data_IF_701545789557
#
_entry.id   IF_701545789557
#
_cell.length_a   1.000
_cell.length_b   1.000
_cell.length_c   1.000
_cell.angle_alpha   90.00
_cell.angle_beta   90.00
_cell.angle_gamma   90.00
#
_symmetry.space_group_name_H-M   'P 1'
#
loop_
_entity.id
_entity.type
_entity.pdbx_description
1 polymer ?
#
# COMPACT_ATOMS: atom_id res chain seq x y z
N UNK A 1 56.57 16.70 27.54
CA UNK A 1 56.67 15.53 27.05
C UNK A 1 55.51 14.24 27.68
N UNK A 2 55.05 13.73 26.76
CA UNK A 2 53.56 12.77 27.26
C UNK A 2 52.34 13.48 28.16
N UNK A 3 51.65 14.18 27.52
CA UNK A 3 49.79 13.87 28.05
C UNK A 3 49.25 14.57 26.58
N UNK A 4 48.08 14.20 25.63
CA UNK A 4 48.18 12.80 25.70
C UNK A 4 47.05 12.46 24.27
N UNK A 5 47.24 11.81 23.38
CA UNK A 5 46.68 11.50 22.02
C UNK A 5 45.59 10.47 22.66
N UNK A 6 44.37 11.50 22.74
CA UNK A 6 43.02 10.77 22.71
C UNK A 6 41.97 11.73 23.03
N UNK A 7 41.42 12.87 21.93
CA UNK A 7 39.98 13.36 22.05
C UNK A 7 39.30 13.56 20.78
N UNK A 8 40.04 12.31 19.52
CA UNK A 8 38.97 11.85 18.74
C UNK A 8 38.61 10.76 19.20
N UNK A 9 37.43 10.74 19.69
CA UNK A 9 36.23 9.98 20.13
C UNK A 9 35.02 10.55 20.33
N UNK A 10 34.03 10.49 19.90
CA UNK A 10 32.30 10.58 20.12
C UNK A 10 31.96 11.67 20.25
N UNK A 11 32.02 12.35 18.94
CA UNK A 11 30.90 13.13 18.35
C UNK A 11 29.92 11.75 17.63
N UNK A 12 29.34 10.77 18.32
CA UNK A 12 28.49 10.32 18.03
C UNK A 12 27.68 10.70 16.95
N UNK A 13 27.58 10.59 15.83
CA UNK A 13 26.27 10.95 15.44
C UNK A 13 25.34 10.09 15.59
N UNK A 14 24.63 10.26 16.29
CA UNK A 14 23.40 9.30 16.83
C UNK A 14 22.62 9.34 15.20
N UNK A 15 23.10 8.09 14.43
CA UNK A 15 22.50 7.64 13.29
C UNK A 15 21.21 7.07 13.61
N UNK A 16 20.00 8.14 13.61
CA UNK A 16 18.75 7.00 13.65
C UNK A 16 18.31 6.90 12.78
N UNK A 17 18.25 6.00 12.55
CA UNK A 17 17.22 4.70 11.08
C UNK A 17 15.58 4.96 11.71
N UNK A 18 15.58 6.05 10.58
CA UNK A 18 13.73 5.49 10.25
C UNK A 18 12.98 4.37 9.68
N UNK A 19 12.65 3.83 10.29
CA UNK A 19 12.19 2.81 10.23
C UNK A 19 10.39 2.51 10.17
N UNK A 20 9.85 2.19 8.69
CA UNK A 20 8.16 2.47 8.38
C UNK A 20 8.27 0.86 8.17
N UNK A 21 6.86 0.54 9.01
CA UNK A 21 6.46 -0.65 8.27
C UNK A 21 5.84 -0.36 6.57
N UNK A 22 6.05 -1.45 6.22
CA UNK A 22 5.68 -1.20 4.92
C UNK A 22 5.13 -2.41 4.01
N UNK A 23 3.75 -2.44 3.49
CA UNK A 23 2.85 -3.44 2.95
C UNK A 23 3.63 -3.81 1.33
N UNK A 24 3.30 -5.16 1.70
CA UNK A 24 3.95 -5.91 0.08
C UNK A 24 3.24 -6.14 -0.77
N UNK A 25 3.78 -5.47 -2.26
CA UNK A 25 2.10 -6.11 -3.35
C UNK A 25 3.59 -6.82 -4.09
N UNK A 26 2.63 -7.31 -5.38
CA UNK A 26 3.02 -8.33 -6.26
C UNK A 26 3.98 -6.27 -7.20
N UNK A 27 4.49 -6.78 -8.17
CA UNK A 27 4.70 -5.93 -8.94
C UNK A 27 4.42 -5.13 -9.74
N UNK A 28 3.62 -6.61 -10.61
CA UNK A 28 2.19 -6.06 -11.64
C UNK A 28 1.38 -7.51 -11.78
N UNK A 29 0.06 -7.00 -12.27
CA UNK A 29 -0.42 -8.08 -12.47
C UNK A 29 -1.03 -7.87 -14.26
N UNK A 30 -1.31 -9.02 -14.90
CA UNK A 30 -2.16 -9.15 -16.11
C UNK A 30 -3.13 -9.54 -16.33
N UNK A 31 -4.14 -9.26 -17.11
CA UNK A 31 -5.44 -9.69 -17.31
C UNK A 31 -6.15 -9.00 -19.07
N UNK A 32 -6.87 -10.27 -19.26
CA UNK A 32 -7.41 -9.81 -20.30
C UNK A 32 -8.59 -8.93 -20.24
N UNK A 33 -9.31 -8.28 -21.01
CA UNK A 33 -10.88 -7.96 -21.20
C UNK A 33 -11.67 -8.66 -20.66
N UNK A 34 -12.43 -8.20 -19.54
CA UNK A 34 -14.06 -9.56 -19.12
C UNK A 34 -13.07 -10.28 -18.17
N UNK A 35 -11.97 -10.60 -18.39
CA UNK A 35 -11.12 -11.27 -16.84
C UNK A 35 -11.48 -11.01 -15.51
N UNK A 36 -11.60 -11.41 -14.62
CA UNK A 36 -11.47 -11.24 -13.29
C UNK A 36 -10.10 -11.34 -12.34
N UNK A 37 -9.48 -10.03 -12.03
CA UNK A 37 -8.19 -9.76 -11.56
C UNK A 37 -8.41 -9.69 -10.13
N UNK A 38 -7.14 -10.14 -9.54
CA UNK A 38 -6.93 -10.28 -8.17
C UNK A 38 -5.64 -10.12 -7.97
N UNK A 39 -5.90 -8.57 -6.67
CA UNK A 39 -4.94 -7.82 -6.49
C UNK A 39 -4.50 -7.94 -4.92
N UNK A 40 -3.33 -8.69 -4.34
CA UNK A 40 -2.81 -9.00 -3.21
C UNK A 40 -2.22 -7.67 -2.07
N UNK A 41 -2.31 -7.59 -1.43
CA UNK A 41 -1.41 -6.70 -0.50
C UNK A 41 -1.41 -7.20 0.93
N UNK A 42 -0.22 -7.65 1.39
CA UNK A 42 0.44 -8.55 2.85
C UNK A 42 0.89 -7.43 3.20
N UNK A 43 1.03 -7.44 4.88
CA UNK A 43 1.38 -7.05 5.79
C UNK A 43 0.51 -5.62 6.42
N UNK A 44 -0.67 -5.55 6.27
CA UNK A 44 -1.58 -4.51 6.99
C UNK A 44 -1.54 -4.99 8.00
N UNK A 45 -1.92 -3.93 8.94
CA UNK A 45 -2.62 -3.97 10.74
C UNK A 45 -3.45 -4.79 10.68
N UNK A 46 -3.41 -5.74 11.60
CA UNK A 46 -5.01 -6.50 11.61
C UNK A 46 -5.85 -6.48 12.74
N UNK A 47 -5.02 -4.85 14.00
CA UNK A 47 -5.67 -4.32 15.35
C UNK A 47 -6.74 -3.88 14.64
N UNK A 48 -6.69 -3.37 13.78
CA UNK A 48 -7.99 -1.87 13.34
C UNK A 48 -8.87 -2.70 12.34
N UNK A 49 -9.92 -2.62 12.57
CA UNK A 49 -11.23 -3.29 11.65
C UNK A 49 -11.38 -2.91 10.11
N UNK A 50 -10.71 -1.54 10.51
CA UNK A 50 -10.04 -0.85 8.32
C UNK A 50 -8.93 -0.83 8.45
N UNK A 51 -8.58 -2.10 7.96
CA UNK A 51 -6.82 -2.59 7.66
C UNK A 51 -6.68 -2.06 6.19
N UNK A 52 -7.54 -2.31 5.27
CA UNK A 52 -7.18 -2.04 3.54
C UNK A 52 -7.71 -1.03 3.63
N UNK A 53 -7.24 -0.12 2.35
CA UNK A 53 -7.57 0.97 1.45
C UNK A 53 -6.72 0.90 0.20
N UNK A 54 -7.60 0.71 -0.95
CA UNK A 54 -7.12 0.50 -2.73
C UNK A 54 -7.51 2.17 -3.35
N UNK A 55 -6.35 2.04 -4.18
CA UNK A 55 -6.16 3.34 -4.51
C UNK A 55 -5.35 3.30 -5.91
N UNK A 56 -6.26 3.90 -7.09
CA UNK A 56 -5.94 4.10 -8.60
C UNK A 56 -5.39 5.14 -8.95
N UNK A 57 -4.16 5.08 -9.66
CA UNK A 57 -3.29 6.20 -10.58
C UNK A 57 -3.62 5.72 -11.76
N UNK A 58 -4.13 6.58 -12.71
CA UNK A 58 -4.33 6.09 -14.18
C UNK A 58 -3.10 6.98 -14.79
N UNK A 59 -2.67 8.12 -14.36
CA UNK A 59 -1.71 8.97 -15.16
C UNK A 59 -0.57 8.97 -13.60
N UNK A 60 0.74 9.25 -14.44
CA UNK A 60 1.73 9.37 -13.44
C UNK A 60 2.14 10.71 -13.18
N UNK A 61 1.98 11.18 -11.77
CA UNK A 61 2.24 12.13 -11.37
C UNK A 61 1.11 12.89 -11.11
N UNK A 62 -0.19 12.26 -11.31
CA UNK A 62 -1.49 12.72 -10.52
C UNK A 62 -2.13 11.87 -9.73
N UNK A 63 -2.91 12.86 -8.73
CA UNK A 63 -3.34 12.72 -7.36
C UNK A 63 -4.11 10.80 -7.76
N UNK A 64 -4.00 9.74 -6.97
CA UNK A 64 -4.46 8.62 -6.88
C UNK A 64 -5.99 8.91 -6.38
N UNK A 65 -7.23 7.67 -7.23
CA UNK A 65 -8.57 7.94 -6.55
C UNK A 65 -8.95 6.70 -5.93
N UNK A 66 -9.14 6.97 -4.53
CA UNK A 66 -9.97 6.40 -4.38
C UNK A 66 -10.84 4.59 -4.54
N UNK A 67 -10.87 3.66 -4.72
CA UNK A 67 -11.43 2.61 -5.02
C UNK A 67 -12.26 1.65 -3.96
N UNK A 68 -11.15 1.05 -3.14
CA UNK A 68 -12.43 0.74 -1.99
C UNK A 68 -11.47 1.42 -0.55
N UNK A 69 -12.25 1.57 0.16
CA UNK A 69 -11.87 1.78 1.66
C UNK A 69 -12.36 1.14 2.63
N UNK A 70 -12.07 0.96 3.97
CA UNK A 70 -12.35 0.33 4.81
C UNK A 70 -12.69 -1.08 4.94
N UNK A 71 -11.82 -1.64 4.09
CA UNK A 71 -11.20 -3.33 3.52
C UNK A 71 -12.68 -3.54 2.20
N UNK A 72 -13.65 -2.84 2.32
CA UNK A 72 -14.86 -3.40 1.47
C UNK A 72 -16.05 -2.56 1.26
N UNK A 73 -15.80 -1.25 1.67
CA UNK A 73 -16.92 -0.54 1.31
C UNK A 73 -16.22 0.67 0.12
N UNK A 74 -17.24 0.68 -1.03
CA UNK A 74 -16.76 1.77 -2.59
C UNK A 74 -17.70 2.81 -2.33
N UNK A 75 -16.44 4.17 -2.73
CA UNK A 75 -17.10 4.63 -2.82
C UNK A 75 -18.09 5.02 -3.99
N UNK A 76 -18.99 6.40 -3.98
CA UNK A 76 -19.92 6.66 -5.08
C UNK A 76 -19.02 6.60 -6.34
N UNK A 77 -20.29 6.18 -7.45
CA UNK A 77 -18.90 6.37 -8.67
C UNK A 77 -17.89 5.62 -9.02
N UNK A 78 -17.11 5.01 -7.95
CA UNK A 78 -16.63 4.38 -8.52
C UNK A 78 -17.64 2.50 -9.05
N UNK A 79 -17.64 2.02 -10.15
CA UNK A 79 -17.66 0.79 -10.66
C UNK A 79 -18.18 -0.07 -10.27
N UNK A 80 -19.30 -0.73 -10.36
CA UNK A 80 -19.73 -2.15 -9.23
C UNK A 80 -18.73 -3.17 -9.51
N UNK A 81 -18.04 -3.43 -10.76
CA UNK A 81 -16.82 -4.81 -10.88
C UNK A 81 -16.02 -4.20 -10.02
N UNK A 82 -15.28 -3.50 -9.23
CA UNK A 82 -14.21 -3.31 -8.15
C UNK A 82 -15.31 -3.60 -6.63
N UNK A 83 -14.36 -4.96 -6.13
CA UNK A 83 -14.50 -5.47 -4.69
C UNK A 83 -13.40 -5.38 -4.01
N UNK A 84 -13.40 -5.24 -2.61
CA UNK A 84 -12.65 -5.09 -1.43
C UNK A 84 -13.18 -6.13 -0.41
N UNK A 85 -11.47 -6.92 -0.12
CA UNK A 85 -12.14 -8.33 0.70
C UNK A 85 -10.44 -8.10 1.73
N UNK A 86 -10.71 -8.36 2.56
CA UNK A 86 -9.38 -8.38 3.98
C UNK A 86 -9.91 -9.84 4.67
N UNK A 87 -8.53 -10.62 4.94
CA UNK A 87 -8.62 -11.36 5.92
C UNK A 87 -6.94 -11.58 6.42
N UNK A 88 -6.50 -11.80 7.56
CA UNK A 88 -5.60 -11.86 8.47
C UNK A 88 -4.87 -10.39 8.66
N UNK A 89 -4.11 -10.13 7.53
CA UNK A 89 -2.68 -8.97 7.54
C UNK A 89 -2.94 -9.11 6.35
N UNK A 90 -3.99 -9.37 5.28
CA UNK A 90 -3.97 -9.42 3.85
C UNK A 90 -5.15 -9.03 3.31
N UNK A 91 -5.32 -7.70 2.58
CA UNK A 91 -6.46 -7.01 1.74
C UNK A 91 -5.92 -7.49 0.32
N UNK A 92 -7.23 -7.69 0.04
CA UNK A 92 -7.20 -8.05 -1.75
C UNK A 92 -8.48 -6.98 -2.51
N UNK A 93 -8.16 -6.65 -3.61
CA UNK A 93 -8.65 -6.00 -4.62
C UNK A 93 -9.25 -6.58 -5.62
N UNK A 94 -10.60 -6.61 -5.52
CA UNK A 94 -11.29 -7.98 -7.00
C UNK A 94 -11.72 -7.09 -7.40
N UNK A 95 -11.42 -7.44 -9.00
CA UNK A 95 -12.18 -6.29 -10.64
C UNK A 95 -12.32 -7.64 -11.32
N UNK A 96 -13.81 -7.48 -11.64
CA UNK A 96 -14.43 -8.26 -12.29
C UNK A 96 -14.62 -7.61 -13.44
N UNK A 97 -15.01 -8.57 -14.60
CA UNK A 97 -15.12 -7.91 -15.98
C UNK A 97 -14.08 -6.61 -15.74
N UNK A 98 -12.50 -7.11 -16.22
CA UNK A 98 -11.58 -6.09 -16.72
C UNK A 98 -11.99 -5.58 -17.86
N UNK A 99 -11.16 -3.75 -18.07
CA UNK A 99 -11.79 -2.85 -19.21
C UNK A 99 -10.31 -1.78 -19.53
N UNK A 100 -10.24 -2.33 -20.42
CA UNK A 100 -9.35 -1.07 -20.74
C UNK A 100 -8.68 0.09 -19.80
N UNK A 101 -9.50 0.67 -19.37
CA UNK A 101 -9.43 1.50 -18.62
C UNK A 101 -9.42 1.54 -17.24
N UNK A 102 -8.91 -0.08 -16.90
CA UNK A 102 -8.71 -0.27 -15.50
C UNK A 102 -7.27 -0.72 -15.32
N UNK A 103 -6.06 -0.12 -17.06
CA UNK A 103 -4.83 0.12 -17.00
C UNK A 103 -4.42 1.22 -15.85
N UNK A 104 -3.51 0.76 -14.63
CA UNK A 104 -3.28 1.49 -13.37
C UNK A 104 -2.35 1.20 -12.92
N UNK A 105 -1.94 1.67 -12.07
CA UNK A 105 -1.26 1.76 -10.89
C UNK A 105 -2.09 1.57 -9.52
N UNK A 106 -1.87 0.37 -9.17
CA UNK A 106 -2.57 0.11 -7.75
C UNK A 106 -1.98 0.08 -6.59
N UNK A 107 -2.12 0.82 -5.48
CA UNK A 107 -1.54 1.06 -4.33
C UNK A 107 -2.37 0.54 -3.02
N UNK A 108 -1.82 0.03 -2.48
CA UNK A 108 -2.97 -0.51 -1.05
C UNK A 108 -2.17 0.38 0.11
N UNK A 109 -3.17 0.41 0.94
CA UNK A 109 -2.50 1.12 2.48
C UNK A 109 -3.37 0.54 3.79
N UNK A 110 -3.23 0.75 5.20
CA UNK A 110 -3.58 0.71 6.21
C UNK A 110 -3.47 1.83 6.97
N UNK A 111 -4.43 1.88 7.84
CA UNK A 111 -4.98 2.59 9.10
C UNK A 111 -3.52 2.07 10.09
N UNK A 112 -2.34 3.07 10.44
CA UNK A 112 -1.83 2.70 11.66
C UNK A 112 -1.98 3.10 12.89
N UNK A 113 -2.15 2.40 13.82
CA UNK A 113 -2.26 3.24 15.56
C UNK A 113 -1.43 4.21 15.67
N UNK A 114 -1.58 5.40 15.14
CA UNK A 114 -0.73 6.59 16.13
C UNK A 114 -1.69 6.70 17.43
#
# INVERSE_FOLDING_TARGET
>A
MAWTPLLLAVLAHVSGSLVQAAVTQKPSVSANVGDTVRITCSGLSSSYGYAAGWYQQKVPGTGPVTVIYENTKRPSGIPPRFSGSYSGSTGTLTITGVQAEDEAVYFCGGQDGS
#
